data_IF_730651869034
#
_entry.id   IF_730651869034
#
_cell.length_a   1.000
_cell.length_b   1.000
_cell.length_c   1.000
_cell.angle_alpha   90.00
_cell.angle_beta   90.00
_cell.angle_gamma   90.00
#
_symmetry.space_group_name_H-M   'P 1'
#
loop_
_entity.id
_entity.type
_entity.pdbx_description
1 polymer ?
#
# COMPACT_ATOMS: atom_id res chain seq x y z
N UNK A 1 11.96 9.02 -37.14
CA UNK A 1 11.97 7.77 -35.45
C UNK A 1 13.44 8.16 -35.70
N UNK A 2 13.80 8.35 -34.71
CA UNK A 2 14.85 8.53 -33.97
C UNK A 2 15.61 7.54 -33.02
N UNK A 3 15.53 6.19 -33.29
CA UNK A 3 16.03 5.98 -32.08
C UNK A 3 17.01 6.18 -31.28
N UNK A 4 16.85 7.43 -29.84
CA UNK A 4 17.30 7.21 -29.13
C UNK A 4 17.73 6.27 -27.98
N UNK A 5 19.59 6.24 -28.19
CA UNK A 5 20.20 5.34 -27.76
C UNK A 5 20.34 5.44 -26.09
N UNK A 6 19.74 4.80 -25.24
CA UNK A 6 19.30 4.33 -23.96
C UNK A 6 20.86 4.63 -23.67
N UNK A 7 21.12 6.61 -23.02
CA UNK A 7 21.89 6.50 -22.06
C UNK A 7 21.40 5.54 -20.52
N UNK A 8 22.72 4.33 -20.45
CA UNK A 8 22.47 3.65 -18.80
C UNK A 8 22.59 4.66 -17.75
N UNK A 9 21.20 4.90 -17.45
CA UNK A 9 20.85 5.65 -15.98
C UNK A 9 21.11 4.83 -14.75
N UNK A 10 21.70 3.90 -15.29
CA UNK A 10 21.03 2.28 -13.85
C UNK A 10 21.59 2.87 -12.56
N UNK A 11 22.53 3.97 -12.50
CA UNK A 11 22.81 4.92 -10.96
C UNK A 11 21.29 5.56 -10.32
N UNK A 12 20.91 6.15 -11.40
CA UNK A 12 19.54 6.80 -11.24
C UNK A 12 18.87 6.07 -10.45
N UNK A 13 18.72 5.43 -11.85
CA UNK A 13 16.94 4.16 -11.68
C UNK A 13 17.79 3.67 -9.77
N UNK A 14 18.81 3.21 -9.89
CA UNK A 14 18.81 2.58 -8.07
C UNK A 14 18.58 3.67 -6.70
N UNK A 15 19.21 4.91 -7.23
CA UNK A 15 19.03 6.20 -6.44
C UNK A 15 17.50 5.97 -6.08
N UNK A 16 17.18 6.53 -7.12
CA UNK A 16 15.12 5.89 -6.94
C UNK A 16 14.64 4.82 -6.06
N UNK A 17 14.95 3.85 -6.66
CA UNK A 17 14.42 2.91 -6.13
C UNK A 17 14.58 2.82 -4.32
N UNK A 18 15.91 3.28 -4.34
CA UNK A 18 16.37 2.98 -2.67
C UNK A 18 15.55 4.27 -1.60
N UNK A 19 15.66 5.63 -2.55
CA UNK A 19 14.82 6.28 -1.90
C UNK A 19 12.98 5.92 -1.40
N UNK A 20 12.75 5.11 -2.33
CA UNK A 20 11.19 4.88 -1.97
C UNK A 20 11.20 3.68 -1.33
N UNK A 21 12.14 3.25 -1.15
CA UNK A 21 12.36 2.00 -0.08
C UNK A 21 12.19 2.13 1.14
N UNK A 22 13.29 3.46 1.31
CA UNK A 22 13.62 4.12 2.20
C UNK A 22 12.31 4.82 3.10
N UNK A 23 11.40 5.79 2.29
CA UNK A 23 10.33 6.10 1.89
C UNK A 23 9.11 5.56 2.39
N UNK A 24 9.03 4.48 1.57
CA UNK A 24 8.40 3.59 2.10
C UNK A 24 8.11 2.88 3.71
N UNK A 25 9.34 2.59 4.23
CA UNK A 25 9.66 1.56 5.26
C UNK A 25 9.58 2.74 6.60
N UNK A 26 10.20 4.00 6.14
CA UNK A 26 9.91 5.51 6.92
C UNK A 26 8.86 5.55 7.04
N UNK A 27 7.32 5.69 6.35
CA UNK A 27 5.98 6.14 6.45
C UNK A 27 5.54 4.72 7.10
N UNK A 28 5.82 3.51 6.97
CA UNK A 28 5.27 1.94 7.53
C UNK A 28 5.74 2.45 9.07
N UNK A 29 6.52 2.42 9.70
CA UNK A 29 7.65 3.02 11.18
C UNK A 29 6.05 4.00 11.42
N UNK A 30 6.32 5.19 10.74
CA UNK A 30 5.53 6.43 11.59
C UNK A 30 4.40 5.62 12.00
N UNK A 31 3.27 5.21 10.86
CA UNK A 31 1.99 4.99 10.52
C UNK A 31 2.35 3.97 12.13
N UNK A 32 2.97 2.89 12.02
CA UNK A 32 2.61 1.70 12.96
C UNK A 32 2.83 2.30 14.27
N UNK A 33 3.46 3.26 14.58
CA UNK A 33 3.51 3.99 15.78
C UNK A 33 2.36 5.12 16.00
N UNK A 34 1.30 5.50 15.03
CA UNK A 34 0.84 6.36 15.35
C UNK A 34 -0.72 5.59 15.83
N UNK A 35 -0.53 4.32 14.48
CA UNK A 35 -2.06 3.46 14.24
C UNK A 35 -1.63 1.98 14.82
N UNK A 36 -1.18 1.92 15.73
CA UNK A 36 -0.52 0.44 16.51
C UNK A 36 -2.01 -0.38 16.41
N UNK A 37 -3.21 0.07 17.07
CA UNK A 37 -3.85 -0.68 17.06
C UNK A 37 -5.09 -0.91 16.21
N UNK A 38 -4.95 -0.17 14.96
CA UNK A 38 -5.79 -0.10 13.91
C UNK A 38 -6.71 0.85 13.56
N UNK A 39 -7.05 1.21 15.34
CA UNK A 39 -8.56 2.44 15.37
C UNK A 39 -8.59 3.76 14.69
N UNK A 40 -6.83 3.84 14.92
CA UNK A 40 -6.57 5.49 13.74
C UNK A 40 -6.49 5.25 12.11
N UNK A 41 -6.40 4.12 11.55
CA UNK A 41 -6.34 3.77 10.43
C UNK A 41 -7.22 4.68 9.52
N UNK A 42 -7.15 5.19 8.17
CA UNK A 42 -8.25 5.54 7.64
C UNK A 42 -9.23 4.11 7.15
N UNK A 43 -10.54 4.82 7.16
CA UNK A 43 -11.64 4.03 6.64
C UNK A 43 -11.46 3.00 5.96
N UNK A 44 -10.97 2.39 4.95
CA UNK A 44 -11.23 1.85 4.22
C UNK A 44 -10.28 0.86 4.67
N UNK A 45 -8.82 0.91 4.88
CA UNK A 45 -7.99 -0.03 5.60
C UNK A 45 -8.56 -0.61 7.19
N UNK A 46 -9.16 0.19 7.81
CA UNK A 46 -10.02 -0.75 9.11
C UNK A 46 -11.44 -1.60 8.25
N UNK A 47 -11.87 -1.18 7.32
CA UNK A 47 -12.95 -2.24 6.56
C UNK A 47 -12.34 -3.34 6.03
N UNK A 48 -10.92 -3.41 5.58
CA UNK A 48 -10.09 -4.84 4.90
C UNK A 48 -9.67 -5.80 6.52
N UNK A 49 -9.41 -4.25 7.41
CA UNK A 49 -9.28 -5.05 8.93
C UNK A 49 -10.10 -6.32 9.38
N UNK A 50 -11.12 -5.37 9.51
CA UNK A 50 -12.22 -6.13 9.92
C UNK A 50 -12.93 -7.46 9.20
N UNK A 51 -12.51 -6.93 7.95
CA UNK A 51 -13.30 -7.95 7.08
C UNK A 51 -12.25 -9.83 7.50
N UNK A 52 -10.95 -9.13 7.45
CA UNK A 52 -10.07 -10.34 7.71
C UNK A 52 -10.21 -10.74 9.05
N UNK A 53 -10.21 -10.01 10.12
CA UNK A 53 -10.52 -10.60 11.69
C UNK A 53 -11.93 -11.48 11.72
N UNK A 54 -13.21 -10.82 10.97
CA UNK A 54 -14.36 -11.74 10.78
C UNK A 54 -14.14 -12.97 10.42
N UNK A 55 -13.19 -13.16 8.68
CA UNK A 55 -12.82 -14.32 8.59
C UNK A 55 -12.26 -15.48 9.59
N UNK A 56 -10.92 -14.74 9.90
CA UNK A 56 -9.99 -15.57 11.08
C UNK A 56 -10.89 -16.01 12.40
N UNK A 57 -12.10 -15.29 12.99
CA UNK A 57 -12.24 -15.25 14.72
C UNK A 57 -14.35 -15.29 14.31
N UNK A 58 -14.48 -15.47 13.45
CA UNK A 58 -15.86 -14.95 13.11
C UNK A 58 -16.97 -14.89 14.26
N UNK A 59 -16.72 -16.33 15.24
CA UNK A 59 -17.32 -16.85 16.58
C UNK A 59 -17.41 -15.24 17.48
N UNK A 60 -15.87 -14.80 17.59
CA UNK A 60 -16.00 -13.01 18.48
C UNK A 60 -17.26 -11.98 17.76
N UNK A 61 -17.26 -12.27 16.07
CA UNK A 61 -18.09 -11.23 15.82
C UNK A 61 -19.97 -11.76 15.78
N UNK A 62 -20.08 -13.02 16.70
CA UNK A 62 -21.31 -13.64 16.62
C UNK A 62 -22.84 -12.86 17.07
N UNK A 63 -22.77 -11.17 17.75
CA UNK A 63 -23.16 -10.33 17.89
C UNK A 63 -23.42 -9.14 17.33
N UNK A 64 -22.05 -9.38 16.12
CA UNK A 64 -21.92 -8.29 15.37
C UNK A 64 -23.08 -8.36 13.84
N UNK A 65 -23.92 -7.63 14.10
CA UNK A 65 -25.20 -7.43 12.89
C UNK A 65 -24.67 -7.50 11.59
N UNK A 66 -23.38 -6.38 11.14
CA UNK A 66 -22.80 -6.92 9.99
C UNK A 66 -21.89 -7.67 10.12
N UNK A 67 -21.03 -8.15 10.92
CA UNK A 67 -19.67 -9.09 10.33
C UNK A 67 -20.28 -10.95 10.84
N UNK A 68 -21.66 -11.18 11.46
CA UNK A 68 -21.86 -12.21 11.77
C UNK A 68 -21.87 -13.38 10.59
N UNK A 69 -22.59 -12.47 9.54
CA UNK A 69 -22.31 -13.48 8.84
C UNK A 69 -21.76 -13.06 7.18
N UNK A 70 -21.40 -14.21 6.89
CA UNK A 70 -20.52 -13.62 5.66
C UNK A 70 -21.34 -12.90 4.29
N UNK A 71 -20.77 -11.91 3.56
CA UNK A 71 -21.91 -10.74 2.91
C UNK A 71 -20.77 -10.60 1.32
N UNK A 72 -20.77 -10.45 0.22
CA UNK A 72 -20.37 -9.82 -0.41
C UNK A 72 -19.23 -8.42 -0.41
N UNK A 73 -20.20 -7.97 0.68
CA UNK A 73 -19.79 -6.23 1.22
C UNK A 73 -18.73 -6.73 2.20
N UNK A 74 -18.95 -7.62 3.31
CA UNK A 74 -17.79 -7.85 3.98
C UNK A 74 -16.64 -9.48 4.03
N UNK A 75 -16.93 -9.79 3.07
CA UNK A 75 -16.26 -10.91 2.47
C UNK A 75 -15.05 -10.64 1.29
N UNK A 76 -14.55 -9.18 1.21
CA UNK A 76 -13.68 -9.06 -0.11
C UNK A 76 -12.23 -9.94 0.35
N UNK A 77 -12.10 -11.07 -0.82
CA UNK A 77 -10.46 -11.23 -1.17
C UNK A 77 -10.03 -10.19 -1.73
N UNK A 78 -9.07 -9.51 -1.56
CA UNK A 78 -7.97 -8.79 -2.32
C UNK A 78 -6.75 -9.30 -2.76
N UNK A 79 -6.02 -8.73 -2.85
CA UNK A 79 -4.75 -9.03 -3.36
C UNK A 79 -3.92 -8.45 -2.21
N UNK A 80 -4.72 -7.06 -1.70
CA UNK A 80 -3.71 -6.64 -0.30
C UNK A 80 -4.52 -7.43 0.96
N UNK A 81 -5.35 -8.29 0.98
CA UNK A 81 -5.64 -8.85 2.35
C UNK A 81 -4.69 -10.16 2.31
N UNK A 82 -4.74 -10.60 0.81
CA UNK A 82 -3.72 -11.92 0.71
C UNK A 82 -2.35 -11.72 1.02
N UNK A 83 -1.84 -10.43 0.97
CA UNK A 83 -0.76 -10.10 1.56
C UNK A 83 -0.57 -9.73 2.52
N UNK A 84 -1.49 -9.04 3.20
CA UNK A 84 -1.24 -8.80 4.49
C UNK A 84 -1.22 -9.78 5.80
N UNK A 85 -2.34 -11.21 5.15
CA UNK A 85 -1.72 -12.31 6.09
C UNK A 85 -0.54 -13.29 5.79
N UNK A 86 -0.07 -12.94 4.21
CA UNK A 86 1.76 -13.17 4.76
C UNK A 86 2.67 -12.62 5.30
N UNK A 87 2.19 -11.12 5.50
CA UNK A 87 3.13 -10.01 5.92
C UNK A 87 2.50 -9.79 7.58
N UNK A 88 1.85 -10.17 8.16
CA UNK A 88 1.29 -10.22 9.58
C UNK A 88 2.20 -10.86 10.48
N UNK A 89 2.61 -9.78 11.59
CA UNK A 89 3.36 -10.56 12.42
C UNK A 89 2.95 -11.41 13.41
N UNK A 90 2.90 -12.36 13.59
CA UNK A 90 1.82 -13.61 13.99
C UNK A 90 0.71 -12.93 13.88
N UNK A 91 -0.68 -12.85 14.94
CA UNK A 91 -1.66 -12.89 14.46
C UNK A 91 -2.31 -10.96 14.76
N UNK A 92 -1.41 -9.87 14.56
CA UNK A 92 -1.42 -8.96 14.12
C UNK A 92 -1.43 -8.70 12.58
N UNK A 93 -2.68 -8.31 12.53
CA UNK A 93 -3.69 -8.50 10.93
C UNK A 93 -3.38 -7.07 10.77
N UNK A 94 -3.74 -5.52 11.94
CA UNK A 94 -3.32 -4.33 12.13
C UNK A 94 -2.20 -4.06 11.37
N UNK A 95 -0.88 -4.93 11.75
CA UNK A 95 0.28 -4.63 11.10
C UNK A 95 0.55 -5.04 9.92
N UNK A 96 0.08 -6.50 9.30
CA UNK A 96 -0.33 -7.01 8.33
C UNK A 96 -1.15 -6.24 7.36
N UNK A 97 -2.17 -5.75 7.32
CA UNK A 97 -2.33 -4.81 6.76
C UNK A 97 -1.33 -2.93 6.37
N UNK A 98 -1.09 -2.69 7.33
CA UNK A 98 -0.11 -1.87 7.15
C UNK A 98 1.22 -2.27 6.02
N UNK A 99 1.63 -3.18 6.85
CA UNK A 99 2.84 -3.59 5.47
C UNK A 99 2.68 -4.27 4.61
N UNK A 100 1.23 -4.24 4.07
CA UNK A 100 0.83 -4.62 2.26
C UNK A 100 1.11 -3.32 2.29
N UNK A 101 -0.20 -2.32 2.42
CA UNK A 101 -0.19 -0.98 2.29
C UNK A 101 1.11 -0.79 1.95
N UNK A 102 2.49 -0.12 2.68
CA UNK A 102 3.57 0.03 2.05
C UNK A 102 4.14 -1.01 1.10
N UNK A 103 4.27 -2.29 0.88
CA UNK A 103 4.46 -2.61 -0.47
C UNK A 103 3.46 -1.74 -1.56
N UNK A 104 2.42 -2.40 -1.82
CA UNK A 104 1.79 -1.55 -2.67
C UNK A 104 2.57 -0.17 -3.44
N UNK A 105 2.46 1.00 -1.85
CA UNK A 105 2.81 2.36 -1.82
C UNK A 105 4.40 1.52 -3.08
N UNK A 106 4.97 1.09 -2.41
CA UNK A 106 6.62 0.97 -3.01
C UNK A 106 6.49 0.47 -4.69
N UNK A 107 5.59 -0.90 -4.82
CA UNK A 107 5.50 -0.85 -6.23
C UNK A 107 4.77 -0.07 -7.58
N UNK A 108 4.07 0.91 -6.69
CA UNK A 108 3.17 1.87 -7.09
C UNK A 108 4.52 3.18 -7.76
N UNK A 109 5.03 3.29 -6.64
CA UNK A 109 6.13 4.42 -7.25
C UNK A 109 7.37 3.72 -8.44
N UNK A 110 7.55 2.59 -8.02
CA UNK A 110 8.26 2.03 -8.78
C UNK A 110 7.78 1.84 -10.43
N UNK A 111 6.51 1.15 -10.59
CA UNK A 111 5.83 1.10 -11.42
C UNK A 111 5.73 2.45 -12.63
N UNK A 112 5.46 3.31 -12.23
CA UNK A 112 5.07 5.00 -12.40
C UNK A 112 6.67 5.34 -12.57
N UNK A 113 7.57 5.36 -11.75
CA UNK A 113 8.89 5.75 -12.02
C UNK A 113 9.17 5.14 -14.04
N UNK A 114 9.31 3.58 -13.73
CA UNK A 114 9.61 2.95 -14.97
C UNK A 114 8.99 3.44 -16.25
N UNK A 115 7.29 3.27 -16.22
CA UNK A 115 6.88 4.35 -16.96
C UNK A 115 7.35 5.56 -17.45
N UNK A 116 7.28 6.31 -16.27
CA UNK A 116 7.81 7.65 -16.80
C UNK A 116 9.27 7.54 -17.49
N UNK A 117 9.97 6.68 -17.26
CA UNK A 117 11.96 6.44 -18.15
C UNK A 117 10.99 5.93 -19.13
N UNK A 118 10.15 5.21 -19.53
CA UNK A 118 9.81 4.87 -21.00
C UNK A 118 9.12 5.79 -21.73
N UNK A 119 8.39 7.02 -20.92
CA UNK A 119 8.06 8.39 -21.53
C UNK A 119 8.61 9.36 -22.21
N UNK A 120 9.36 9.58 -21.04
CA UNK A 120 10.61 10.77 -21.14
C UNK A 120 12.06 10.68 -21.46
N UNK A 121 12.40 9.26 -21.59
CA UNK A 121 14.05 8.95 -21.15
C UNK A 121 14.85 9.34 -20.22
N UNK A 122 14.23 10.25 -19.21
CA UNK A 122 15.11 11.14 -18.32
C UNK A 122 14.72 11.13 -17.17
N UNK A 123 15.47 9.96 -16.17
CA UNK A 123 15.39 9.90 -15.04
C UNK A 123 14.84 10.63 -14.03
N UNK A 124 15.24 11.95 -14.04
CA UNK A 124 14.51 12.83 -13.41
C UNK A 124 13.36 13.33 -13.74
N UNK A 125 13.05 13.37 -14.67
CA UNK A 125 11.64 13.62 -14.96
C UNK A 125 10.66 12.44 -14.88
N UNK A 126 11.30 11.48 -15.66
CA UNK A 126 10.40 10.01 -14.53
C UNK A 126 10.32 10.16 -12.99
N UNK A 127 11.08 10.27 -12.28
CA UNK A 127 10.66 10.54 -10.91
C UNK A 127 9.85 11.53 -10.22
N UNK A 128 10.03 12.86 -10.63
CA UNK A 128 8.63 13.49 -10.66
C UNK A 128 7.15 13.48 -11.15
N UNK A 129 7.57 12.55 -12.23
CA UNK A 129 6.03 11.69 -12.70
C UNK A 129 5.63 10.68 -11.35
N UNK A 130 6.66 10.13 -11.30
CA UNK A 130 6.70 8.74 -10.04
C UNK A 130 5.42 9.45 -8.80
N UNK A 131 6.47 10.66 -8.45
CA UNK A 131 6.28 11.36 -6.99
C UNK A 131 4.66 12.18 -7.55
N UNK A 132 4.41 12.43 -8.37
CA UNK A 132 2.61 12.96 -9.19
C UNK A 132 1.99 12.71 -8.73
N UNK A 133 2.23 10.89 -9.41
CA UNK A 133 0.96 9.92 -9.01
C UNK A 133 1.33 9.39 -7.85
N UNK A 134 1.71 10.02 -6.60
CA UNK A 134 1.57 9.81 -5.83
C UNK A 134 0.46 10.24 -4.83
N UNK A 135 -0.84 10.08 -4.25
CA UNK A 135 -1.60 10.79 -3.63
C UNK A 135 -1.28 10.97 -2.20
N UNK A 136 -0.93 12.27 -1.98
CA UNK A 136 -0.57 12.85 -0.80
C UNK A 136 -1.98 13.46 -0.36
N UNK A 137 -2.69 13.01 -0.79
CA UNK A 137 -4.43 13.77 -0.32
C UNK A 137 -4.85 13.04 0.92
N UNK A 138 -4.67 13.48 2.17
CA UNK A 138 -5.47 12.56 3.13
C UNK A 138 -7.02 13.34 3.01
N UNK A 139 -7.63 13.04 2.74
CA UNK A 139 -9.38 13.17 2.63
C UNK A 139 -9.86 12.66 4.04
N UNK A 140 -10.50 13.95 5.05
CA UNK A 140 -10.63 13.28 6.49
C UNK A 140 -11.96 12.53 6.46
N UNK A 141 -12.73 12.55 5.31
CA UNK A 141 -13.55 12.10 4.85
C UNK A 141 -13.36 10.87 4.02
N UNK A 142 -13.36 9.50 4.85
CA UNK A 142 -12.84 8.19 3.88
C UNK A 142 -13.66 8.51 2.56
N UNK A 143 -12.63 7.91 2.21
CA UNK A 143 -12.52 7.38 0.53
C UNK A 143 -11.63 7.51 -0.65
N UNK A 144 -10.99 6.70 -0.94
CA UNK A 144 -10.11 7.01 -1.97
C UNK A 144 -8.22 6.77 -1.95
#
# INVERSE_FOLDING_TARGET
MFFRFSKNYALWDTIFIIAIAGYTLFGLWGVSLLSCDGLKISSDLCCYVQNMAGELRRELFSLDPLLAVPTTANSIISLESTLASLLQPGDDIVQGMLRAGAVGVFFHYIACYYLGRRLFDTPLIAALFALLTGVTVWVSFGTY
#
